data_IF_184932276909
#
_entry.id   IF_184932276909
#
_cell.length_a   1.000
_cell.length_b   1.000
_cell.length_c   1.000
_cell.angle_alpha   90.00
_cell.angle_beta   90.00
_cell.angle_gamma   90.00
#
_symmetry.space_group_name_H-M   'P 1'
#
loop_
_entity.id
_entity.type
_entity.pdbx_description
1 polymer ?
#
# COMPACT_ATOMS: atom_id res chain seq x y z
N UNK A 1 -1.87 -4.20 2.69
CA UNK A 1 -0.96 -3.53 3.24
C UNK A 1 -1.82 -2.89 4.73
N UNK A 2 -0.94 -2.84 5.74
CA UNK A 2 -1.26 -2.38 7.07
C UNK A 2 -0.54 -1.54 7.46
N UNK A 3 -1.53 -0.08 8.34
CA UNK A 3 -1.00 0.88 8.75
C UNK A 3 -0.72 0.96 10.48
N UNK A 4 0.06 1.13 11.17
CA UNK A 4 -0.22 0.84 12.33
C UNK A 4 -0.13 2.17 13.12
N UNK A 5 -0.74 2.49 14.33
CA UNK A 5 -0.69 3.80 15.09
C UNK A 5 -0.35 3.57 16.71
N UNK A 6 0.34 4.41 17.22
CA UNK A 6 0.59 4.07 18.50
C UNK A 6 1.02 5.67 18.69
N UNK A 7 0.73 6.16 20.59
CA UNK A 7 0.92 6.97 21.39
C UNK A 7 2.30 7.09 22.29
N UNK A 8 2.89 8.30 22.32
CA UNK A 8 4.32 8.33 23.25
C UNK A 8 3.97 7.42 24.32
N UNK A 9 2.60 7.28 24.86
CA UNK A 9 2.85 6.43 26.43
C UNK A 9 3.57 5.01 26.48
N UNK A 10 3.96 4.67 25.08
CA UNK A 10 4.41 3.05 24.86
C UNK A 10 5.78 3.18 24.68
N UNK A 11 6.31 4.67 23.96
CA UNK A 11 7.58 4.82 23.56
C UNK A 11 8.93 4.51 24.21
N UNK A 12 8.75 3.86 25.06
CA UNK A 12 9.88 2.84 25.79
C UNK A 12 10.02 1.70 25.38
N UNK A 13 8.75 1.21 25.77
CA UNK A 13 8.35 -0.70 24.69
C UNK A 13 8.61 -0.50 23.52
N UNK A 14 8.05 0.78 22.72
CA UNK A 14 8.21 0.92 21.01
C UNK A 14 10.22 0.89 20.87
N UNK A 15 11.21 1.50 21.66
CA UNK A 15 11.80 1.80 20.91
C UNK A 15 13.14 0.67 21.65
N UNK A 16 12.69 -0.13 22.33
CA UNK A 16 13.27 -1.14 22.81
C UNK A 16 13.21 -2.48 21.85
N UNK A 17 11.99 -2.37 20.85
CA UNK A 17 11.59 -3.57 20.10
C UNK A 17 11.65 -3.19 18.87
N UNK A 18 11.68 -1.74 17.99
CA UNK A 18 12.23 -1.05 17.32
C UNK A 18 13.72 -1.35 17.43
N UNK A 19 14.70 -0.79 17.94
CA UNK A 19 16.11 -1.17 17.94
C UNK A 19 16.39 -2.96 17.89
N UNK A 20 15.97 -3.60 17.95
CA UNK A 20 15.86 -4.88 17.56
C UNK A 20 15.50 -5.40 15.97
N UNK A 21 14.39 -4.63 15.81
CA UNK A 21 13.76 -4.98 14.67
C UNK A 21 15.02 -4.16 13.62
N UNK A 22 15.36 -3.06 13.53
CA UNK A 22 16.09 -2.40 12.72
C UNK A 22 17.19 -3.16 12.37
N UNK A 23 18.04 -3.91 13.43
CA UNK A 23 18.85 -5.05 13.15
C UNK A 23 18.52 -6.33 13.02
N UNK A 24 17.50 -6.63 13.12
CA UNK A 24 17.02 -8.07 13.01
C UNK A 24 16.83 -8.30 11.00
N UNK A 25 15.93 -7.40 10.51
CA UNK A 25 15.32 -7.12 9.32
C UNK A 25 15.24 -5.80 8.68
N UNK A 26 16.94 -6.27 7.39
CA UNK A 26 17.64 -5.17 6.57
C UNK A 26 16.36 -4.44 5.89
N UNK A 27 15.79 -5.15 5.36
CA UNK A 27 13.98 -4.85 4.65
C UNK A 27 12.93 -4.10 5.14
N UNK A 28 13.40 -3.80 6.04
CA UNK A 28 12.10 -2.66 6.55
C UNK A 28 11.67 -1.63 6.33
N UNK A 29 11.44 -1.31 5.19
CA UNK A 29 11.08 -0.36 4.74
C UNK A 29 9.98 0.52 5.58
N UNK A 30 9.97 1.26 7.28
CA UNK A 30 9.06 1.69 8.10
C UNK A 30 9.11 3.25 7.54
N UNK A 31 8.56 3.60 7.34
CA UNK A 31 8.54 5.29 7.10
C UNK A 31 7.66 5.51 8.44
N UNK A 32 8.54 6.44 8.99
CA UNK A 32 8.71 6.88 10.40
C UNK A 32 8.41 8.29 9.79
N UNK A 33 7.12 8.83 9.30
CA UNK A 33 7.10 10.46 9.45
C UNK A 33 7.39 11.11 10.36
N UNK A 34 8.29 11.78 11.18
CA UNK A 34 8.73 12.33 12.35
C UNK A 34 8.66 14.18 11.50
N UNK A 35 8.21 15.35 12.17
CA UNK A 35 8.53 16.08 12.56
C UNK A 35 9.68 16.06 13.13
N UNK A 36 11.22 15.70 12.87
CA UNK A 36 12.38 15.66 12.99
C UNK A 36 13.01 14.30 12.53
N UNK A 37 13.99 14.39 11.81
CA UNK A 37 14.60 13.26 11.27
C UNK A 37 16.20 13.38 12.04
N UNK A 38 16.08 12.16 13.23
CA UNK A 38 16.71 11.47 14.38
C UNK A 38 16.84 10.28 14.33
N UNK A 39 17.63 9.37 14.29
CA UNK A 39 17.18 8.06 14.78
C UNK A 39 16.92 8.39 16.46
N UNK A 40 15.73 7.75 16.82
CA UNK A 40 14.85 7.75 17.89
C UNK A 40 14.54 9.10 18.15
N UNK A 41 12.90 9.21 18.22
CA UNK A 41 12.90 11.01 19.07
C UNK A 41 12.98 11.01 20.74
N UNK A 42 13.91 11.47 21.19
CA UNK A 42 13.53 12.05 22.70
C UNK A 42 11.74 11.87 23.25
N UNK A 43 11.67 11.33 24.42
CA UNK A 43 9.90 11.41 24.47
C UNK A 43 10.04 12.69 24.86
N UNK A 44 8.67 12.99 24.38
CA UNK A 44 7.97 14.81 23.86
C UNK A 44 8.03 15.42 25.12
N UNK A 45 8.71 16.49 25.34
CA UNK A 45 8.86 17.74 26.10
C UNK A 45 7.35 18.22 27.13
N UNK A 46 7.28 18.33 27.96
CA UNK A 46 5.74 18.24 28.56
C UNK A 46 4.74 19.39 27.71
N UNK A 47 3.82 18.76 27.13
CA UNK A 47 3.19 19.84 26.45
C UNK A 47 2.85 19.34 25.18
N UNK A 48 3.93 18.20 24.29
CA UNK A 48 3.81 18.22 23.14
C UNK A 48 3.06 16.40 22.96
N UNK A 49 2.44 16.56 21.97
CA UNK A 49 1.78 15.27 21.40
C UNK A 49 2.57 14.66 20.54
N UNK A 50 3.05 13.10 20.42
CA UNK A 50 3.58 12.39 18.99
C UNK A 50 2.93 11.61 18.87
N UNK A 51 2.83 11.73 17.83
CA UNK A 51 2.14 10.26 17.01
C UNK A 51 2.88 9.26 15.58
N UNK A 52 3.23 7.69 16.16
CA UNK A 52 3.79 7.74 15.53
C UNK A 52 3.01 6.85 14.28
N UNK A 53 3.47 6.16 13.20
CA UNK A 53 2.85 5.68 11.84
C UNK A 53 3.81 4.98 11.58
N UNK A 54 3.70 3.61 11.71
CA UNK A 54 3.96 2.11 10.68
C UNK A 54 3.55 1.73 9.40
N UNK A 55 3.70 2.00 8.50
CA UNK A 55 3.38 0.64 7.60
C UNK A 55 3.76 -0.46 7.31
N UNK A 56 3.31 -1.41 6.89
CA UNK A 56 3.86 -2.75 6.69
C UNK A 56 3.24 -3.84 5.67
N UNK A 57 3.75 -4.68 4.41
CA UNK A 57 3.18 -5.52 3.82
C UNK A 57 3.21 -7.05 4.74
N UNK A 58 4.03 -7.15 5.59
CA UNK A 58 4.45 -8.88 6.23
C UNK A 58 3.63 -8.25 7.69
N UNK A 59 2.24 -8.65 7.73
CA UNK A 59 2.28 -8.64 9.68
C UNK A 59 2.39 -9.15 10.13
N UNK A 60 2.33 -10.61 9.82
CA UNK A 60 2.82 -12.19 10.04
C UNK A 60 3.96 -11.68 10.57
N UNK A 61 5.05 -11.44 9.97
CA UNK A 61 6.75 -11.47 10.80
C UNK A 61 6.60 -9.96 11.93
N UNK A 62 5.79 -8.91 11.86
CA UNK A 62 5.43 -8.49 13.14
C UNK A 62 4.94 -9.02 14.42
N UNK A 63 4.24 -9.47 14.20
CA UNK A 63 3.18 -10.67 14.96
C UNK A 63 4.03 -11.79 15.55
N UNK A 64 4.75 -12.51 14.80
CA UNK A 64 6.38 -12.88 15.33
C UNK A 64 7.25 -12.62 16.23
N UNK A 65 7.54 -10.95 15.99
CA UNK A 65 8.74 -10.44 16.59
C UNK A 65 8.22 -9.59 17.68
N UNK A 66 6.60 -9.90 18.18
CA UNK A 66 5.89 -9.08 19.12
C UNK A 66 5.80 -7.91 18.88
N UNK A 67 5.66 -7.55 18.13
CA UNK A 67 6.13 -5.80 17.84
C UNK A 67 4.48 -5.39 17.48
N UNK A 68 3.83 -5.99 17.29
CA UNK A 68 2.60 -5.73 16.87
C UNK A 68 2.00 -5.33 18.29
N UNK A 69 2.08 -5.47 19.28
CA UNK A 69 0.95 -5.09 20.89
C UNK A 69 2.00 -3.68 20.99
N UNK A 70 2.98 -3.10 20.37
CA UNK A 70 3.97 -1.88 20.58
C UNK A 70 2.73 -0.54 20.15
N UNK A 71 1.99 -1.45 18.67
CA UNK A 71 1.18 -0.59 18.23
C UNK A 71 -0.36 -0.37 18.65
N UNK A 72 -1.22 0.73 19.14
CA UNK A 72 -2.25 0.38 19.99
C UNK A 72 -3.62 0.23 18.87
N UNK A 73 -2.92 0.52 17.60
CA UNK A 73 -4.33 0.06 16.70
C UNK A 73 -3.97 0.00 15.18
N UNK A 74 -4.39 -1.12 14.54
CA UNK A 74 -3.56 -1.61 13.30
C UNK A 74 -5.12 -1.27 12.31
N UNK A 75 -4.85 -0.29 10.91
CA UNK A 75 -5.69 -0.21 9.87
C UNK A 75 -5.30 -1.02 8.73
N UNK A 76 -6.38 -2.20 8.06
CA UNK A 76 -6.10 -2.77 6.87
C UNK A 76 -6.39 -2.00 5.55
N UNK A 77 -5.18 -2.00 4.73
CA UNK A 77 -5.11 -1.49 3.57
C UNK A 77 -5.49 -2.50 2.27
N UNK A 78 -6.78 -2.45 1.93
CA UNK A 78 -6.84 -3.79 0.94
C UNK A 78 -6.59 -3.44 -0.79
N UNK A 79 -6.20 -4.43 -1.52
CA UNK A 79 -6.23 -4.03 -2.50
C UNK A 79 -7.64 -3.69 -3.28
N UNK A 80 -6.98 -2.97 -4.76
CA UNK A 80 -8.28 -2.91 -5.65
C UNK A 80 -8.89 -4.47 -5.82
N UNK A 81 -10.13 -4.83 -5.77
CA UNK A 81 -10.25 -6.06 -5.31
C UNK A 81 -11.83 -6.10 -6.66
N UNK A 82 -12.50 -4.99 -7.41
CA UNK A 82 -13.90 -5.28 -8.01
C UNK A 82 -13.12 -4.70 -8.95
N UNK A 83 -13.50 -5.08 -10.39
CA UNK A 83 -13.74 -4.24 -11.91
C UNK A 83 -14.37 -2.61 -11.78
N UNK A 84 -15.31 -2.28 -11.29
CA UNK A 84 -15.92 -1.60 -10.64
C UNK A 84 -14.91 -0.43 -10.30
N UNK A 85 -14.44 -0.81 -9.01
CA UNK A 85 -13.29 -0.36 -8.09
C UNK A 85 -11.89 0.42 -8.94
N UNK A 86 -11.50 -0.42 -9.87
CA UNK A 86 -10.61 -0.32 -10.91
C UNK A 86 -11.06 0.98 -11.86
N UNK A 87 -12.28 0.99 -12.52
CA UNK A 87 -12.23 2.00 -13.41
C UNK A 87 -12.42 3.50 -12.57
N UNK A 88 -12.90 3.07 -11.36
CA UNK A 88 -12.99 4.59 -10.79
C UNK A 88 -12.03 4.91 -10.32
N UNK A 89 -10.85 4.00 -10.22
CA UNK A 89 -9.19 4.56 -9.97
C UNK A 89 -8.73 4.74 -11.21
N UNK A 90 -8.95 4.15 -11.94
CA UNK A 90 -8.51 4.60 -13.48
C UNK A 90 -9.07 6.43 -13.95
N UNK A 91 -10.16 6.82 -13.81
CA UNK A 91 -11.05 8.58 -14.36
C UNK A 91 -10.74 8.86 -13.14
N UNK A 92 -10.46 8.65 -11.38
CA UNK A 92 -9.64 9.54 -10.45
C UNK A 92 -8.27 9.98 -11.08
N UNK A 93 -7.65 8.51 -11.95
CA UNK A 93 -6.25 9.35 -12.14
C UNK A 93 -6.00 9.56 -13.69
N UNK A 94 -6.92 9.81 -14.13
CA UNK A 94 -7.15 10.88 -15.48
C UNK A 94 -6.54 9.84 -16.88
N UNK A 95 -5.67 8.86 -16.62
CA UNK A 95 -5.37 8.03 -17.23
C UNK A 95 -5.46 7.26 -18.54
N UNK A 96 -6.77 7.37 -18.78
CA UNK A 96 -7.65 6.78 -19.95
C UNK A 96 -8.85 7.63 -20.08
N UNK A 97 -8.98 7.43 -21.77
CA UNK A 97 -10.09 8.21 -22.11
C UNK A 97 -11.54 7.24 -21.92
N UNK A 98 -12.63 8.17 -22.09
CA UNK A 98 -13.65 7.77 -21.76
C UNK A 98 -13.93 6.33 -22.50
N UNK A 99 -13.84 6.30 -23.53
CA UNK A 99 -13.55 5.47 -24.45
C UNK A 99 -13.15 3.88 -23.79
N UNK A 100 -11.65 4.38 -23.59
CA UNK A 100 -11.21 3.55 -22.93
C UNK A 100 -11.22 2.70 -21.85
N UNK A 101 -11.93 3.58 -20.99
CA UNK A 101 -12.36 3.33 -19.81
C UNK A 101 -13.54 2.39 -19.91
N UNK A 102 -14.52 2.65 -20.60
CA UNK A 102 -15.53 1.91 -21.23
C UNK A 102 -15.31 0.52 -21.42
N UNK A 103 -14.39 0.22 -22.38
CA UNK A 103 -13.78 -1.04 -23.27
C UNK A 103 -12.61 -1.94 -21.52
N UNK A 104 -12.04 -1.28 -21.13
CA UNK A 104 -11.38 -1.61 -20.17
C UNK A 104 -13.06 -2.28 -18.81
N UNK A 105 -13.73 -1.27 -18.52
CA UNK A 105 -14.79 -1.69 -18.04
C UNK A 105 -15.64 -3.09 -18.14
N UNK A 106 -15.82 -3.04 -19.80
CA UNK A 106 -16.24 -4.24 -20.73
C UNK A 106 -15.59 -5.47 -20.00
N UNK A 107 -13.97 -5.61 -20.19
CA UNK A 107 -13.15 -6.82 -20.40
C UNK A 107 -12.99 -6.94 -18.61
N UNK A 108 -12.91 -6.11 -17.98
CA UNK A 108 -13.17 -6.84 -16.25
C UNK A 108 -14.28 -6.89 -15.79
N UNK A 109 -15.67 -6.77 -16.77
CA UNK A 109 -16.92 -6.89 -15.67
C UNK A 109 -17.09 -8.43 -15.20
N UNK A 110 -17.35 -8.79 -13.72
CA UNK A 110 -17.55 -9.85 -13.96
C UNK A 110 -16.25 -10.86 -13.04
N UNK A 111 -15.23 -10.23 -13.06
CA UNK A 111 -13.85 -11.21 -13.10
C UNK A 111 -13.37 -10.42 -11.93
N UNK A 112 -12.85 -11.07 -11.02
CA UNK A 112 -11.85 -10.93 -9.68
C UNK A 112 -10.64 -9.89 -10.43
N UNK A 113 -10.30 -8.77 -9.18
CA UNK A 113 -9.12 -8.20 -9.59
C UNK A 113 -8.11 -8.36 -7.99
N UNK A 114 -6.93 -8.27 -8.21
CA UNK A 114 -6.21 -7.71 -7.08
C UNK A 114 -5.16 -7.17 -7.87
N UNK A 115 -4.90 -5.79 -6.99
CA UNK A 115 -3.97 -5.03 -7.44
C UNK A 115 -3.78 -3.37 -6.36
N UNK A 116 -2.55 -3.25 -5.75
CA UNK A 116 -2.61 -2.36 -5.15
C UNK A 116 -2.03 -0.89 -5.73
N UNK A 117 -2.17 -0.19 -5.52
CA UNK A 117 -2.37 1.21 -6.28
C UNK A 117 -0.75 1.71 -7.29
N UNK A 118 0.38 1.16 -5.95
CA UNK A 118 1.28 1.48 -6.41
C UNK A 118 2.12 0.91 -7.82
N UNK A 119 1.60 -0.90 -8.21
CA UNK A 119 1.37 -1.58 -9.24
C UNK A 119 0.13 -0.78 -10.27
N UNK A 120 -0.52 -0.98 -9.88
CA UNK A 120 -1.17 0.00 -10.84
C UNK A 120 -1.04 1.19 -11.78
N UNK A 121 -0.57 2.15 -11.00
CA UNK A 121 -0.19 3.00 -11.60
C UNK A 121 1.47 3.26 -12.64
N UNK A 122 2.25 2.03 -12.25
CA UNK A 122 2.99 1.44 -12.86
C UNK A 122 2.58 0.52 -14.13
N UNK A 123 1.63 -0.07 -13.93
CA UNK A 123 0.86 -0.87 -15.25
C UNK A 123 0.28 0.40 -16.36
N UNK A 124 -0.29 1.51 -15.88
CA UNK A 124 -1.20 2.30 -16.39
C UNK A 124 0.11 3.26 -17.57
N UNK A 125 1.01 3.61 -16.11
CA UNK A 125 2.40 4.17 -17.03
C UNK A 125 3.02 3.53 -18.26
N UNK A 126 2.83 2.41 -18.19
CA UNK A 126 3.84 1.45 -19.35
C UNK A 126 2.71 1.30 -20.32
N UNK A 127 1.39 1.40 -20.09
CA UNK A 127 0.52 1.49 -21.25
C UNK A 127 0.15 2.54 -21.88
N UNK A 128 0.17 3.68 -21.36
CA UNK A 128 0.17 5.36 -21.76
C UNK A 128 1.42 5.27 -22.61
N UNK A 129 2.66 4.69 -22.80
CA UNK A 129 3.61 4.92 -23.74
C UNK A 129 2.83 4.23 -25.07
N UNK A 130 2.08 3.67 -25.31
CA UNK A 130 1.68 2.74 -26.41
C UNK A 130 0.54 4.01 -27.00
N UNK A 131 0.96 3.60 -28.55
CA UNK A 131 -0.25 4.12 -29.81
C UNK A 131 -1.23 4.32 -28.60
N UNK A 132 -2.25 4.90 -29.12
CA UNK A 132 -3.60 4.90 -28.79
C UNK A 132 -4.49 3.73 -29.23
N UNK A 133 -4.29 3.09 -30.18
CA UNK A 133 -4.88 1.84 -30.27
C UNK A 133 -4.66 0.19 -29.81
N UNK A 134 -3.37 0.71 -28.98
CA UNK A 134 -2.37 -0.66 -28.21
C UNK A 134 -2.75 -0.08 -26.61
N UNK A 135 -2.95 0.73 -26.44
CA UNK A 135 -2.91 1.63 -24.84
C UNK A 135 -3.87 0.10 -24.25
N UNK A 136 -5.11 0.08 -24.02
CA UNK A 136 -6.49 -0.46 -23.38
C UNK A 136 -5.72 -2.00 -23.88
N UNK A 137 -5.49 -2.47 -24.57
CA UNK A 137 -4.96 -4.12 -24.61
C UNK A 137 -3.97 -4.49 -24.09
N UNK A 138 -2.91 -3.54 -23.88
CA UNK A 138 -1.12 -3.71 -23.57
C UNK A 138 -1.34 -3.74 -21.90
N UNK A 139 -2.23 -2.44 -21.12
CA UNK A 139 -2.82 -2.71 -19.55
C UNK A 139 -3.53 -4.10 -19.59
N UNK A 140 -4.66 -4.15 -20.42
CA UNK A 140 -5.25 -5.56 -19.90
C UNK A 140 -4.49 -6.88 -19.75
N UNK A 141 -3.05 -6.96 -21.15
CA UNK A 141 -2.49 -8.14 -21.19
C UNK A 141 -1.66 -7.74 -19.84
N UNK A 142 -0.91 -6.88 -19.49
CA UNK A 142 -0.12 -6.34 -18.10
C UNK A 142 -1.12 -6.67 -16.78
N UNK A 143 -2.17 -6.45 -16.66
CA UNK A 143 -3.39 -6.87 -15.87
C UNK A 143 -2.89 -8.70 -15.09
N UNK A 144 -3.22 -9.47 -16.43
CA UNK A 144 -2.93 -10.49 -16.33
C UNK A 144 -1.35 -11.23 -16.37
N UNK A 145 -0.89 -11.10 -16.78
CA UNK A 145 0.85 -11.18 -16.72
C UNK A 145 1.21 -10.89 -15.23
N UNK A 146 0.69 -9.59 -14.13
CA UNK A 146 0.89 -9.31 -12.89
C UNK A 146 -0.10 -10.13 -12.31
N UNK A 147 -0.95 -11.78 -12.59
CA UNK A 147 -1.93 -12.20 -11.90
C UNK A 147 -2.99 -11.17 -11.45
N UNK A 148 -3.04 -9.91 -11.89
CA UNK A 148 -4.07 -8.86 -10.99
C UNK A 148 -5.28 -8.63 -11.86
N UNK A 149 -6.04 -9.45 -12.81
CA UNK A 149 -7.03 -9.87 -13.19
C UNK A 149 -6.83 -10.90 -13.87
N UNK A 150 -8.94 -12.26 -13.28
CA UNK A 150 -8.73 -13.05 -13.41
C UNK A 150 -8.15 -14.14 -11.96
N UNK A 151 -7.92 -13.93 -11.33
CA UNK A 151 -7.54 -14.62 -10.17
C UNK A 151 -8.74 -14.44 -9.03
N UNK A 152 -9.15 -15.40 -9.05
CA UNK A 152 -10.12 -16.01 -7.55
C UNK A 152 -9.11 -14.97 -6.74
N UNK A 153 -9.62 -14.66 -5.56
CA UNK A 153 -8.99 -14.08 -4.33
C UNK A 153 -9.10 -15.09 -3.52
N UNK A 154 -7.70 -15.44 -3.03
CA UNK A 154 -7.53 -16.34 -1.97
C UNK A 154 -7.83 -15.75 -0.97
#
# INVERSE_FOLDING_TARGET
>A
MRVLYTSAHHLKSFFKVFYRMVLSVPELNIHLHRVSLRHVPPPPTQGRKLLIIGTTSRKDVLQEMEMLDAFSTTIHIPNISRGEQLVEALEMLGSFQEKERADIAKAVKGQGVWIGIKKLTMLIEMAVQMDPEYRVSKFLTLLREQGALGSIPI
#
